data_IF_389068901894
#
_entry.id   IF_389068901894
#
_cell.length_a   1.000
_cell.length_b   1.000
_cell.length_c   1.000
_cell.angle_alpha   90.00
_cell.angle_beta   90.00
_cell.angle_gamma   90.00
#
_symmetry.space_group_name_H-M   'P 1'
#
loop_
_entity.id
_entity.type
_entity.pdbx_description
1 polymer ?
#
# COMPACT_ATOMS: atom_id res chain seq x y z
N UNK A 1 -48.36 -2.88 0.08
CA UNK A 1 -47.27 -3.24 0.31
C UNK A 1 -46.46 -4.08 -0.01
N UNK A 2 -45.57 -4.91 -0.75
CA UNK A 2 -44.66 -5.55 -0.58
C UNK A 2 -42.71 -5.36 -1.10
N UNK A 3 -42.34 -5.29 0.10
CA UNK A 3 -41.14 -4.79 -0.35
C UNK A 3 -40.09 -5.46 -0.60
N UNK A 4 -39.74 -5.66 -1.80
CA UNK A 4 -38.35 -6.20 -2.47
C UNK A 4 -37.08 -5.93 -1.65
N UNK A 5 -36.76 -7.37 -0.64
CA UNK A 5 -35.65 -7.21 0.17
C UNK A 5 -34.28 -7.22 -0.69
N UNK A 6 -33.76 -6.50 -1.10
CA UNK A 6 -31.91 -6.13 -2.00
C UNK A 6 -31.55 -6.89 -0.84
N UNK A 7 -31.30 -8.06 -0.83
CA UNK A 7 -29.71 -9.08 -0.83
C UNK A 7 -28.67 -8.34 -1.14
N UNK A 8 -28.48 -7.38 -0.35
CA UNK A 8 -26.61 -6.91 -0.90
C UNK A 8 -26.03 -7.94 -0.72
N UNK A 9 -25.50 -9.12 -1.47
CA UNK A 9 -24.42 -9.47 -1.39
C UNK A 9 -23.06 -8.61 -0.71
N UNK A 10 -22.43 -9.36 0.50
CA UNK A 10 -21.42 -8.33 1.27
C UNK A 10 -20.21 -8.86 0.02
N UNK A 11 -19.94 -8.63 -0.78
CA UNK A 11 -18.86 -8.53 -1.49
C UNK A 11 -17.37 -8.31 -0.47
N UNK A 12 -16.90 -9.35 -0.26
CA UNK A 12 -15.66 -8.94 0.52
C UNK A 12 -14.51 -8.28 0.23
N UNK A 13 -14.93 -6.75 -0.01
CA UNK A 13 -13.75 -5.76 -0.20
C UNK A 13 -12.54 -5.87 0.58
N UNK A 14 -11.76 -6.57 0.80
CA UNK A 14 -10.84 -6.35 1.92
C UNK A 14 -9.83 -7.12 1.24
N UNK A 15 -8.93 -7.17 0.25
CA UNK A 15 -7.90 -8.48 -0.19
C UNK A 15 -7.10 -6.70 -0.68
N UNK A 16 -6.39 -6.24 -0.22
CA UNK A 16 -5.37 -5.83 -0.28
C UNK A 16 -3.99 -6.14 0.19
N UNK A 17 -2.81 -6.77 -0.03
CA UNK A 17 -2.40 -7.19 0.95
C UNK A 17 -2.08 -7.26 2.53
N UNK A 18 -2.00 -5.80 2.82
CA UNK A 18 -2.22 -5.72 4.37
C UNK A 18 -3.54 -6.52 5.25
N UNK A 19 -4.13 -7.23 4.60
CA UNK A 19 -4.93 -7.94 5.33
C UNK A 19 -4.53 -9.61 4.88
N UNK A 20 -3.86 -9.86 4.99
CA UNK A 20 -2.49 -10.66 4.65
C UNK A 20 -2.44 -11.86 6.03
N UNK A 21 -2.77 -12.77 6.84
CA UNK A 21 -2.71 -13.09 7.96
C UNK A 21 -1.18 -13.45 8.55
N UNK A 22 -0.31 -12.96 7.07
CA UNK A 22 0.96 -13.20 7.58
C UNK A 22 1.97 -12.44 8.29
N UNK A 23 0.99 -10.88 8.24
CA UNK A 23 1.62 -9.73 8.59
C UNK A 23 1.19 -9.83 10.31
N UNK A 24 1.08 -10.13 10.46
CA UNK A 24 0.15 -10.47 12.06
C UNK A 24 1.14 -11.04 12.82
N UNK A 25 1.85 -12.41 12.43
CA UNK A 25 3.37 -13.20 12.77
C UNK A 25 4.31 -12.31 12.39
N UNK A 26 4.46 -11.34 11.54
CA UNK A 26 5.59 -11.26 11.03
C UNK A 26 5.88 -9.83 11.57
N UNK A 27 5.07 -9.02 12.39
CA UNK A 27 4.84 -7.78 13.28
C UNK A 27 5.44 -8.36 14.54
N UNK A 28 4.62 -9.50 15.23
CA UNK A 28 4.99 -10.32 16.47
C UNK A 28 6.20 -10.84 16.52
N UNK A 29 6.98 -11.26 15.35
CA UNK A 29 7.97 -11.98 15.04
C UNK A 29 9.37 -10.12 15.29
N UNK A 30 8.90 -9.22 14.60
CA UNK A 30 9.73 -7.75 14.82
C UNK A 30 9.74 -7.86 16.19
N UNK A 31 8.57 -7.12 16.61
CA UNK A 31 8.68 -7.33 17.80
C UNK A 31 9.47 -7.85 19.05
N UNK A 32 9.43 -9.40 18.84
CA UNK A 32 9.81 -10.19 19.44
C UNK A 32 11.66 -10.06 19.62
N UNK A 33 11.95 -9.98 17.79
CA UNK A 33 13.33 -10.64 18.00
C UNK A 33 14.38 -9.12 18.56
N UNK A 34 15.41 -9.74 19.14
CA UNK A 34 16.47 -8.05 19.13
C UNK A 34 17.96 -8.55 18.82
N UNK A 35 17.83 -9.54 17.38
CA UNK A 35 18.61 -9.61 16.08
C UNK A 35 18.68 -8.80 15.20
N UNK A 36 19.93 -8.00 14.95
CA UNK A 36 19.13 -6.85 13.76
C UNK A 36 18.87 -7.49 12.34
N UNK A 37 20.02 -8.41 12.21
CA UNK A 37 19.81 -9.41 10.60
C UNK A 37 18.10 -10.13 10.92
N UNK A 38 17.53 -10.60 11.72
CA UNK A 38 16.57 -10.95 11.99
C UNK A 38 15.75 -10.25 11.57
N UNK A 39 15.78 -8.86 12.04
CA UNK A 39 15.00 -7.75 12.02
C UNK A 39 14.77 -7.57 10.64
N UNK A 40 15.66 -7.63 9.98
CA UNK A 40 15.96 -6.94 8.65
C UNK A 40 14.86 -7.64 7.65
N UNK A 41 15.43 -9.54 8.13
CA UNK A 41 14.56 -9.88 7.02
C UNK A 41 13.16 -10.27 7.08
N UNK A 42 12.58 -9.30 8.51
CA UNK A 42 11.63 -9.59 8.61
C UNK A 42 10.82 -8.38 8.11
N UNK A 43 11.54 -7.09 8.23
CA UNK A 43 10.81 -6.04 7.53
C UNK A 43 10.97 -6.13 5.97
N UNK A 44 11.84 -7.04 5.61
CA UNK A 44 12.05 -7.22 4.11
C UNK A 44 10.72 -7.98 3.52
N UNK A 45 10.36 -8.79 4.58
CA UNK A 45 9.09 -9.52 3.75
C UNK A 45 7.86 -8.85 4.50
N UNK A 46 7.59 -8.06 5.45
CA UNK A 46 6.41 -7.21 5.32
C UNK A 46 6.88 -6.68 4.16
N UNK A 47 7.66 -5.86 3.53
CA UNK A 47 7.70 -4.73 2.18
C UNK A 47 7.23 -5.67 1.34
N UNK A 48 7.67 -6.73 1.18
CA UNK A 48 7.31 -7.96 0.47
C UNK A 48 5.95 -7.89 -0.04
N UNK A 49 5.18 -8.43 1.16
CA UNK A 49 3.61 -8.71 1.25
C UNK A 49 2.91 -7.05 0.86
N UNK A 50 3.48 -5.99 1.44
CA UNK A 50 2.77 -5.31 1.61
C UNK A 50 3.06 -4.44 -0.40
N UNK A 51 4.57 -4.90 -0.74
CA UNK A 51 4.23 -4.23 -2.39
C UNK A 51 3.25 -5.00 -3.26
N UNK A 52 2.75 -5.86 -3.11
CA UNK A 52 1.35 -6.96 -4.08
C UNK A 52 0.14 -6.92 -3.63
N UNK A 53 -0.58 -6.27 -4.82
CA UNK A 53 -2.08 -6.19 -4.13
C UNK A 53 -2.88 -7.44 -4.42
N UNK A 54 -2.24 -8.31 -5.32
CA UNK A 54 -2.60 -9.50 -5.81
C UNK A 54 -3.53 -9.23 -7.23
N UNK A 55 -3.80 -8.25 -7.32
CA UNK A 55 -4.11 -7.95 -8.71
C UNK A 55 -3.40 -7.69 -9.92
N UNK A 56 -3.29 -8.85 -11.36
CA UNK A 56 -2.14 -8.26 -11.87
C UNK A 56 -1.65 -6.93 -12.65
N UNK A 57 -2.97 -6.11 -12.73
CA UNK A 57 -2.84 -4.82 -13.53
C UNK A 57 -2.19 -3.38 -12.81
N UNK A 58 -2.90 -3.80 -10.78
CA UNK A 58 -2.11 -2.90 -9.89
C UNK A 58 -0.91 -3.18 -9.35
N UNK A 59 -0.58 -4.24 -9.70
CA UNK A 59 1.23 -5.15 -9.90
C UNK A 59 1.70 -4.27 -10.43
N UNK A 60 1.40 -4.65 -11.94
CA UNK A 60 2.01 -4.08 -12.93
C UNK A 60 2.26 -2.33 -12.98
N UNK A 61 0.95 -1.89 -12.66
CA UNK A 61 1.15 -0.22 -12.08
C UNK A 61 2.22 0.37 -11.21
N UNK A 62 2.32 -0.71 -10.11
CA UNK A 62 2.78 -0.47 -9.22
C UNK A 62 4.35 -0.43 -9.31
N UNK A 63 4.83 -1.79 -9.87
CA UNK A 63 6.08 -1.51 -10.44
C UNK A 63 6.69 -0.74 -10.98
N UNK A 64 5.77 -0.45 -12.43
CA UNK A 64 5.71 0.92 -13.45
C UNK A 64 6.01 2.18 -12.57
N UNK A 65 5.60 2.23 -11.60
CA UNK A 65 5.83 3.69 -11.06
C UNK A 65 7.04 4.00 -10.48
N UNK A 66 7.39 2.61 -9.36
CA UNK A 66 9.05 2.40 -8.90
C UNK A 66 9.92 2.85 -9.47
N UNK A 67 9.58 1.66 -10.79
CA UNK A 67 10.80 2.03 -12.05
C UNK A 67 10.68 3.57 -12.76
N UNK A 68 9.41 4.09 -12.77
CA UNK A 68 9.57 5.51 -12.79
C UNK A 68 10.22 6.46 -12.00
N UNK A 69 10.61 6.65 -11.07
CA UNK A 69 10.62 6.95 -9.35
C UNK A 69 11.90 7.23 -9.35
N UNK A 70 12.09 5.35 -9.38
CA UNK A 70 13.93 5.13 -9.48
C UNK A 70 15.00 6.38 -11.04
N UNK A 71 14.11 6.44 -11.95
CA UNK A 71 14.32 7.08 -12.73
C UNK A 71 14.16 8.61 -12.56
N UNK A 72 14.02 8.89 -11.82
CA UNK A 72 13.49 10.30 -11.48
C UNK A 72 12.05 11.08 -12.45
N UNK A 73 11.53 9.94 -12.93
CA UNK A 73 10.63 10.27 -13.95
C UNK A 73 9.65 10.62 -13.18
N UNK A 74 9.51 11.59 -12.48
CA UNK A 74 8.48 11.55 -10.97
C UNK A 74 6.65 11.76 -11.92
N UNK A 75 6.64 13.16 -12.64
CA UNK A 75 5.61 12.98 -13.50
C UNK A 75 4.89 11.59 -13.79
N UNK A 76 5.55 10.74 -14.56
CA UNK A 76 5.23 9.79 -15.09
C UNK A 76 4.75 8.57 -13.49
N UNK A 77 5.63 8.83 -13.15
CA UNK A 77 5.33 8.21 -11.64
C UNK A 77 4.17 8.35 -10.85
N UNK A 78 3.76 9.33 -10.68
CA UNK A 78 2.60 9.95 -10.04
C UNK A 78 1.39 9.62 -11.14
N UNK A 79 1.15 9.30 -12.42
CA UNK A 79 0.62 8.86 -13.37
C UNK A 79 0.20 7.18 -12.37
N UNK A 80 1.15 6.55 -12.77
CA UNK A 80 1.44 5.23 -12.31
C UNK A 80 0.87 5.22 -10.80
N UNK A 81 0.78 5.27 -9.95
CA UNK A 81 0.48 5.50 -8.30
C UNK A 81 -1.13 6.19 -8.09
N UNK A 82 -1.40 7.01 -9.08
CA UNK A 82 -2.57 7.65 -9.36
C UNK A 82 -3.81 6.20 -10.06
N UNK A 83 -3.08 5.73 -11.10
CA UNK A 83 -3.64 4.21 -11.37
C UNK A 83 -3.57 3.13 -10.25
N UNK A 84 -3.17 2.74 -9.41
CA UNK A 84 -2.51 1.95 -8.23
C UNK A 84 -4.00 2.44 -7.74
N UNK A 85 -3.94 3.51 -7.01
CA UNK A 85 -5.09 4.42 -6.08
C UNK A 85 -6.74 4.12 -6.52
N UNK A 86 -6.68 4.23 -8.26
CA UNK A 86 -7.77 4.26 -8.95
C UNK A 86 -8.44 2.78 -8.84
N UNK A 87 -7.38 2.07 -8.98
CA UNK A 87 -7.76 0.20 -9.13
C UNK A 87 -8.33 -0.36 -8.23
N UNK A 88 -7.01 -0.06 -6.62
CA UNK A 88 -6.98 -0.50 -5.22
C UNK A 88 -7.28 0.32 -4.66
N UNK A 89 -7.94 1.19 -4.36
CA UNK A 89 -7.96 2.36 -3.15
C UNK A 89 -8.43 2.18 -1.79
N UNK A 90 -8.04 0.60 -1.72
CA UNK A 90 -7.64 0.26 -0.16
C UNK A 90 -6.09 -0.43 -0.43
N UNK A 91 -5.25 -0.28 -0.99
CA UNK A 91 -3.80 -0.86 -1.14
C UNK A 91 -2.99 0.26 -0.46
N UNK A 92 -2.47 0.62 0.79
CA UNK A 92 -1.94 1.83 1.48
C UNK A 92 -0.51 1.76 0.92
N UNK A 93 0.11 0.69 0.64
CA UNK A 93 1.46 0.91 -0.38
C UNK A 93 1.39 1.89 -1.95
N UNK A 94 0.33 1.63 -2.09
CA UNK A 94 0.12 3.06 -3.51
C UNK A 94 0.04 4.18 -3.33
N UNK A 95 -0.79 4.58 -1.94
CA UNK A 95 -0.54 5.71 -1.14
C UNK A 95 0.20 6.02 -0.33
N UNK A 96 1.50 5.69 -0.11
CA UNK A 96 2.70 5.39 0.38
C UNK A 96 3.88 5.94 -0.59
N UNK A 97 3.54 5.26 -1.98
CA UNK A 97 4.57 5.47 -2.81
C UNK A 97 4.20 6.98 -3.57
N UNK A 98 2.63 7.30 -3.78
CA UNK A 98 2.31 8.25 -3.93
C UNK A 98 2.74 9.65 -3.45
N UNK A 99 2.41 9.34 -1.92
CA UNK A 99 3.27 10.09 -0.63
C UNK A 99 4.97 10.64 -1.09
N UNK A 100 5.54 9.73 -1.29
CA UNK A 100 7.22 9.52 -1.79
C UNK A 100 7.07 10.63 -2.90
N UNK A 101 6.40 10.09 -4.15
CA UNK A 101 6.72 11.16 -5.45
C UNK A 101 6.31 12.47 -4.69
N UNK A 102 5.00 12.50 -4.47
CA UNK A 102 4.91 13.85 -3.93
C UNK A 102 5.63 14.51 -2.98
N UNK A 103 6.43 14.36 -2.69
CA UNK A 103 7.54 14.75 -1.14
C UNK A 103 8.59 15.39 -2.22
N UNK A 104 9.03 13.96 -3.27
CA UNK A 104 10.25 14.66 -4.28
C UNK A 104 9.97 15.13 -5.71
N UNK A 105 8.68 15.97 -5.33
CA UNK A 105 7.92 17.25 -6.58
C UNK A 105 8.14 18.06 -5.60
N UNK A 106 8.13 18.48 -4.31
CA UNK A 106 7.80 19.25 -3.45
C UNK A 106 6.69 19.79 -2.94
N UNK A 107 5.46 18.67 -3.23
CA UNK A 107 4.16 18.90 -2.80
C UNK A 107 3.73 18.30 -1.52
N UNK A 108 4.38 18.48 -0.45
CA UNK A 108 4.06 18.73 1.20
C UNK A 108 2.99 18.11 1.52
N UNK A 109 1.90 19.26 1.10
CA UNK A 109 0.38 18.55 1.42
C UNK A 109 -0.34 18.14 0.43
N UNK A 110 0.10 17.54 -0.17
CA UNK A 110 -0.15 16.23 -1.04
C UNK A 110 0.47 15.11 -0.11
N UNK A 111 1.54 14.95 -0.14
CA UNK A 111 2.36 14.07 0.67
C UNK A 111 1.99 13.82 1.41
N UNK A 112 1.39 14.65 2.52
CA UNK A 112 1.20 14.73 3.75
C UNK A 112 -0.63 13.85 4.11
N UNK A 113 -1.46 14.23 3.17
CA UNK A 113 -2.92 13.76 3.36
C UNK A 113 -3.00 12.24 2.17
N UNK A 114 -1.33 11.89 1.58
CA UNK A 114 -1.41 10.56 1.23
C UNK A 114 -0.73 9.56 2.51
N UNK A 115 0.04 10.57 2.70
CA UNK A 115 0.55 9.55 3.97
C UNK A 115 -0.64 9.35 5.38
N UNK A 116 -1.62 10.27 5.77
CA UNK A 116 -2.89 10.22 6.90
C UNK A 116 -3.64 8.87 6.20
N UNK A 117 -3.76 8.93 4.41
CA UNK A 117 -4.60 7.43 4.68
C UNK A 117 -4.37 6.36 4.00
N UNK A 118 -2.27 6.31 3.76
CA UNK A 118 -1.68 5.16 4.37
C UNK A 118 -1.66 4.89 5.94
N UNK A 119 -2.01 5.52 6.70
CA UNK A 119 -1.81 4.69 8.18
C UNK A 119 -3.55 4.80 8.52
N UNK A 120 -4.25 5.61 7.91
CA UNK A 120 -5.85 5.14 8.07
C UNK A 120 -6.25 3.54 7.82
N UNK A 121 -4.97 2.91 6.36
CA UNK A 121 -5.47 1.56 6.33
C UNK A 121 -4.42 1.26 6.68
N UNK A 122 -3.24 1.36 6.76
CA UNK A 122 -2.56 0.37 7.70
C UNK A 122 -1.82 1.26 8.92
N UNK A 123 -2.45 1.00 10.02
CA UNK A 123 -1.54 1.76 11.45
C UNK A 123 -0.37 1.22 11.35
N UNK A 124 0.10 0.53 11.27
CA UNK A 124 1.70 -0.59 11.55
C UNK A 124 2.54 -0.04 10.17
N UNK A 125 2.40 0.61 9.09
CA UNK A 125 2.88 1.35 8.29
C UNK A 125 4.03 1.77 8.61
N UNK A 126 5.15 1.10 8.95
CA UNK A 126 6.42 1.96 9.47
C UNK A 126 7.43 3.13 8.35
N UNK A 127 7.15 2.58 6.64
CA UNK A 127 7.33 3.48 5.85
C UNK A 127 6.53 5.00 5.66
N UNK A 128 5.71 5.40 6.03
CA UNK A 128 4.69 6.17 6.53
C UNK A 128 5.28 7.25 7.04
#
# INVERSE_FOLDING_TARGET
MAGLLAVALAVPQARADQTDPVLDALFEALTATKNPEEAHQIETRIWQTWAVSGQELVDSAMARGVIAMNRGALDASLKYFNDVISLAPKHAEGWNKRATVNFLMGKYPESVLDIQRTLELEPRHFGA
#
